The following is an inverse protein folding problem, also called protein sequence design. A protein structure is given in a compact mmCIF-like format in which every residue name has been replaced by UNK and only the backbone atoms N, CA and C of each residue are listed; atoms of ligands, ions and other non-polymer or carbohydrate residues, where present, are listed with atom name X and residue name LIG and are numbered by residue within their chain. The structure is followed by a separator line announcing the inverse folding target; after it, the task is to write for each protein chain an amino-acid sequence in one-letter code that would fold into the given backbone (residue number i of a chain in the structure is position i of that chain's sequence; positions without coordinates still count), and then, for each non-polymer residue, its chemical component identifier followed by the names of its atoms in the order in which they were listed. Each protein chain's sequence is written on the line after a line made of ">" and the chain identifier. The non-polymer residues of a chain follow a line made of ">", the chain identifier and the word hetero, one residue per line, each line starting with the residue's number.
data_IF_071492355616
#
_entry.id   IF_071492355616
#
_cell.length_a   1.000
_cell.length_b   1.000
_cell.length_c   1.000
_cell.angle_alpha   90.00
_cell.angle_beta   90.00
_cell.angle_gamma   90.00
#
_symmetry.space_group_name_H-M   'P 1'
#
loop_
_entity.id
_entity.type
_entity.pdbx_description
1 polymer ?
#
# COMPACT_ATOMS: atom_id res chain seq x y z
N UNK A 1 4.03 9.00 -22.06
CA UNK A 1 3.08 9.49 -20.77
C UNK A 1 3.20 7.82 -20.01
N UNK A 2 4.37 7.63 -19.12
CA UNK A 2 4.64 6.04 -18.87
C UNK A 2 3.10 5.64 -18.33
N UNK A 3 3.22 4.43 -18.62
CA UNK A 3 2.12 3.50 -18.21
C UNK A 3 1.21 3.62 -17.41
N UNK A 4 0.52 4.25 -17.08
CA UNK A 4 -0.37 4.18 -15.30
C UNK A 4 0.16 2.73 -14.70
N UNK A 5 0.48 3.12 -13.17
CA UNK A 5 0.64 1.79 -12.87
C UNK A 5 -0.65 1.37 -12.56
N UNK A 6 -0.56 -0.50 -12.61
CA UNK A 6 -1.73 -1.11 -12.51
C UNK A 6 -2.91 -0.63 -11.01
N UNK A 7 -2.51 0.07 -9.77
CA UNK A 7 -2.67 0.98 -9.13
C UNK A 7 -3.03 2.18 -9.08
N UNK A 8 -4.13 2.32 -8.79
CA UNK A 8 -4.38 4.14 -8.84
C UNK A 8 -3.54 4.44 -7.56
N UNK A 9 -3.76 5.69 -7.67
CA UNK A 9 -2.65 6.65 -6.33
C UNK A 9 -3.62 6.83 -5.14
N UNK A 10 -4.95 6.42 -5.33
CA UNK A 10 -6.10 6.41 -4.47
C UNK A 10 -6.15 5.36 -3.64
N UNK A 11 -5.94 3.88 -4.58
CA UNK A 11 -5.86 2.65 -3.97
C UNK A 11 -4.77 2.34 -3.00
N UNK A 12 -3.53 3.17 -3.09
CA UNK A 12 -2.33 2.82 -2.52
C UNK A 12 -2.18 3.90 -1.07
N UNK A 13 -2.89 5.08 -1.60
CA UNK A 13 -3.30 5.38 -0.38
C UNK A 13 -4.29 4.92 0.77
N UNK A 14 -5.64 4.29 0.42
CA UNK A 14 -6.42 3.66 0.95
C UNK A 14 -5.68 2.25 1.48
N UNK A 15 -5.03 1.92 0.81
CA UNK A 15 -4.14 0.62 1.36
C UNK A 15 -2.97 0.65 2.33
N UNK A 16 -2.45 1.64 2.44
CA UNK A 16 -1.31 2.14 3.75
C UNK A 16 -2.31 2.22 4.38
N UNK A 17 -3.21 3.50 4.56
CA UNK A 17 -4.13 3.96 5.19
C UNK A 17 -4.71 2.13 6.23
N UNK A 18 -5.24 1.43 5.68
CA UNK A 18 -5.82 0.10 6.11
C UNK A 18 -4.73 -0.51 6.89
N UNK A 19 -3.54 -0.45 6.53
CA UNK A 19 -2.32 -1.34 7.04
C UNK A 19 -1.98 -0.77 8.45
N UNK A 20 -2.36 0.47 8.49
CA UNK A 20 -2.22 1.14 9.43
C UNK A 20 -3.33 1.28 11.10
N UNK A 21 -4.20 1.22 10.20
CA UNK A 21 -5.47 0.90 11.18
C UNK A 21 -5.86 -0.17 11.67
N UNK A 22 -5.70 -1.05 10.66
CA UNK A 22 -6.71 -2.06 11.13
C UNK A 22 -5.29 -3.07 12.10
N UNK A 23 -3.68 -2.60 12.16
CA UNK A 23 -2.89 -2.96 13.00
C UNK A 23 -2.33 -4.52 12.95
N UNK A 24 -3.34 -4.83 11.40
CA UNK A 24 -2.60 -6.41 10.60
C UNK A 24 -1.14 -6.38 10.13
N UNK A 25 -0.87 -7.35 10.17
CA UNK A 25 0.48 -7.06 8.96
C UNK A 25 0.33 -7.27 7.60
N UNK A 26 1.09 -6.70 6.84
CA UNK A 26 0.99 -6.05 5.53
C UNK A 26 0.98 -7.12 4.72
N UNK A 27 1.60 -8.25 4.94
CA UNK A 27 0.78 -9.42 4.24
C UNK A 27 -0.20 -9.97 4.41
N UNK A 28 -1.24 -10.01 5.49
CA UNK A 28 -2.62 -10.86 5.25
C UNK A 28 -3.27 -9.66 4.60
N UNK A 29 -3.64 -8.07 4.55
CA UNK A 29 -4.06 -7.00 3.94
C UNK A 29 -3.35 -7.09 2.30
N UNK A 30 -2.56 -7.62 2.00
CA UNK A 30 -1.32 -7.86 0.76
C UNK A 30 -2.63 -8.64 -0.14
N UNK A 31 -2.65 -10.11 0.86
CA UNK A 31 -3.50 -10.72 0.42
C UNK A 31 -5.27 -10.81 0.21
N UNK A 32 -5.54 -10.12 1.28
CA UNK A 32 -7.16 -9.60 1.03
C UNK A 32 -7.52 -8.84 -0.26
N UNK A 33 -6.64 -8.07 -0.18
CA UNK A 33 -6.89 -6.54 -1.10
C UNK A 33 -6.22 -7.23 -3.22
N UNK A 34 -5.30 -8.66 -2.84
CA UNK A 34 -4.70 -9.18 -4.21
C UNK A 34 -3.88 -8.54 -4.21
N UNK A 35 -2.63 -7.91 -3.78
CA UNK A 35 -1.52 -6.96 -4.28
C UNK A 35 -0.56 -7.75 -3.72
N UNK A 36 0.76 -7.44 -4.11
CA UNK A 36 1.94 -8.44 -3.57
C UNK A 36 2.29 -7.18 -2.29
N UNK A 37 2.71 -8.65 -1.51
CA UNK A 37 3.15 -7.88 0.05
C UNK A 37 4.35 -7.24 -0.25
N UNK A 38 5.14 -7.46 -1.18
CA UNK A 38 6.26 -6.16 -1.17
C UNK A 38 5.75 -4.58 -1.71
N UNK A 39 5.16 -4.80 -2.91
CA UNK A 39 4.57 -3.88 -3.10
C UNK A 39 4.01 -2.92 -2.18
N UNK A 40 2.92 -3.68 -1.38
CA UNK A 40 2.14 -2.72 -0.21
C UNK A 40 3.24 -2.48 0.61
N UNK A 41 4.08 -3.36 0.93
CA UNK A 41 5.23 -3.12 2.13
C UNK A 41 6.31 -1.55 1.44
N UNK A 42 6.70 -1.38 0.23
CA UNK A 42 7.19 -0.59 -0.39
C UNK A 42 6.17 0.92 -0.31
N UNK A 43 5.06 0.77 -0.33
CA UNK A 43 3.93 2.06 -0.41
C UNK A 43 4.24 2.53 1.41
N UNK A 44 4.13 1.46 2.03
CA UNK A 44 3.99 2.21 3.44
C UNK A 44 5.14 2.71 3.96
N UNK A 45 6.22 1.89 3.11
CA UNK A 45 7.52 2.60 3.94
C UNK A 45 7.78 4.02 3.00
N UNK A 46 7.10 4.03 1.69
CA UNK A 46 7.34 5.20 1.43
C UNK A 46 6.38 6.84 1.67
N UNK A 47 5.33 6.05 2.24
CA UNK A 47 4.32 6.78 2.97
C UNK A 47 4.65 7.22 4.43
N UNK A 48 5.55 6.67 5.00
CA UNK A 48 6.30 6.95 6.48
C UNK A 48 7.86 8.20 5.92
N UNK A 49 7.94 8.01 4.51
CA UNK A 49 9.30 9.37 4.43
C UNK A 49 8.38 10.01 4.06
N UNK A 50 7.40 10.09 3.12
CA UNK A 50 6.21 11.54 2.83
C UNK A 50 5.50 12.53 4.08
N UNK A 51 5.66 11.70 5.04
CA UNK A 51 5.00 12.21 6.38
C UNK A 51 6.13 12.62 7.27
N UNK A 52 7.21 12.51 6.94
CA UNK A 52 8.27 12.86 7.48
C UNK A 52 9.59 14.46 7.45
#
# INVERSE_FOLDING_TARGET
>A
MGRPSKYSPEFRHDAVVLVRTAGQPVTKIAGDLGVCSETLRAWVKQDKIDRG
#
